data_IF_707222562597
#
_entry.id   IF_707222562597
#
_cell.length_a   1.000
_cell.length_b   1.000
_cell.length_c   1.000
_cell.angle_alpha   90.00
_cell.angle_beta   90.00
_cell.angle_gamma   90.00
#
_symmetry.space_group_name_H-M   'P 1'
#
loop_
_entity.id
_entity.type
_entity.pdbx_description
1 polymer ?
#
# COMPACT_ATOMS: atom_id res chain seq x y z
N UNK A 1 -17.48 30.81 30.61
CA UNK A 1 -15.68 30.54 31.25
C UNK A 1 -14.76 30.42 29.73
N UNK A 2 -13.48 30.77 29.42
CA UNK A 2 -13.04 30.16 28.54
C UNK A 2 -12.56 28.64 28.75
N UNK A 3 -12.67 28.21 28.24
CA UNK A 3 -12.54 27.07 28.22
C UNK A 3 -11.02 26.52 28.26
N UNK A 4 -10.52 25.80 28.85
CA UNK A 4 -9.06 25.50 29.18
C UNK A 4 -8.49 24.80 27.82
N UNK A 5 -7.39 25.06 26.80
CA UNK A 5 -7.15 24.58 25.91
C UNK A 5 -6.77 23.10 26.20
N UNK A 6 -7.06 22.32 24.92
CA UNK A 6 -6.74 20.99 25.54
C UNK A 6 -5.46 20.42 25.33
N UNK A 7 -5.04 19.70 26.21
CA UNK A 7 -3.95 19.14 26.89
C UNK A 7 -2.60 19.05 25.48
N UNK A 8 -2.76 18.70 24.58
CA UNK A 8 -2.16 18.07 23.72
C UNK A 8 -1.45 19.51 22.69
N UNK A 9 -2.44 20.99 22.93
CA UNK A 9 -1.67 21.85 22.24
C UNK A 9 -0.76 22.52 23.25
N UNK A 10 -1.09 21.97 24.53
CA UNK A 10 0.00 22.81 25.81
C UNK A 10 1.01 21.93 25.77
N UNK A 11 1.34 20.67 24.79
CA UNK A 11 2.37 19.81 24.56
C UNK A 11 3.02 19.74 23.36
N UNK A 12 2.42 20.50 22.47
CA UNK A 12 3.40 21.38 21.06
C UNK A 12 4.56 21.68 21.08
N UNK A 13 4.75 22.61 21.84
CA UNK A 13 6.02 23.20 21.99
C UNK A 13 6.97 21.95 22.36
N UNK A 14 7.09 21.09 23.39
CA UNK A 14 7.70 20.05 23.85
C UNK A 14 7.67 18.63 22.72
N UNK A 15 6.78 18.70 22.23
CA UNK A 15 6.76 17.43 21.16
C UNK A 15 7.50 18.00 19.60
N UNK A 16 7.55 19.19 19.39
CA UNK A 16 8.25 19.78 18.49
C UNK A 16 9.76 20.12 18.97
N UNK A 17 10.51 20.01 20.33
CA UNK A 17 11.63 20.16 20.00
C UNK A 17 11.85 18.99 20.76
N UNK A 18 11.36 17.47 21.17
CA UNK A 18 11.46 16.44 21.00
C UNK A 18 11.98 15.56 19.62
N UNK A 19 10.96 15.88 18.49
CA UNK A 19 11.27 15.88 17.04
C UNK A 19 12.95 16.68 16.62
N UNK A 20 13.06 17.69 16.67
CA UNK A 20 14.09 18.72 16.71
C UNK A 20 15.38 18.01 17.45
N UNK A 21 15.50 17.82 18.09
CA UNK A 21 16.50 16.96 18.44
C UNK A 21 16.70 15.44 19.07
N UNK A 22 15.99 14.71 17.94
CA UNK A 22 15.93 13.67 17.98
C UNK A 22 17.00 13.14 17.04
N UNK A 23 17.86 12.36 17.66
CA UNK A 23 18.61 11.41 16.71
C UNK A 23 18.81 9.94 15.80
N UNK A 24 17.94 9.47 16.34
CA UNK A 24 18.09 8.60 15.92
C UNK A 24 15.88 7.56 15.70
N UNK A 25 15.78 6.91 15.50
CA UNK A 25 13.84 6.64 15.57
C UNK A 25 13.52 6.08 16.61
N UNK A 26 14.34 5.79 17.52
CA UNK A 26 13.72 5.48 18.74
C UNK A 26 13.40 6.84 19.46
N UNK A 27 13.92 8.10 19.53
CA UNK A 27 13.32 9.70 20.18
C UNK A 27 12.26 9.92 19.59
N UNK A 28 12.63 9.97 17.86
CA UNK A 28 11.36 10.18 17.13
C UNK A 28 9.92 9.43 17.62
N UNK A 29 10.13 8.08 17.74
CA UNK A 29 8.85 7.27 18.84
C UNK A 29 8.31 7.50 19.79
N UNK A 30 9.57 7.80 20.58
CA UNK A 30 8.94 8.36 21.94
C UNK A 30 8.72 9.75 22.07
N UNK A 31 9.11 10.82 20.97
CA UNK A 31 8.32 12.01 20.77
C UNK A 31 6.98 11.89 20.49
N UNK A 32 6.35 10.82 19.32
CA UNK A 32 5.21 10.68 18.84
C UNK A 32 4.10 9.89 19.94
N UNK A 33 4.65 9.24 20.77
CA UNK A 33 4.08 8.45 21.93
C UNK A 33 3.86 9.49 22.46
N UNK A 34 4.54 10.95 23.47
CA UNK A 34 4.33 11.63 24.52
C UNK A 34 2.83 12.53 23.51
N UNK A 35 3.19 12.49 22.73
CA UNK A 35 2.17 13.35 21.79
C UNK A 35 0.70 12.73 21.86
N UNK A 36 1.04 11.45 21.66
CA UNK A 36 -0.42 10.42 21.42
C UNK A 36 -1.44 10.63 23.08
N UNK A 37 -0.28 10.50 24.02
CA UNK A 37 -0.38 10.12 25.38
C UNK A 37 -1.03 11.59 25.63
N UNK A 38 -0.56 13.00 25.68
CA UNK A 38 -1.13 13.80 25.45
C UNK A 38 -2.89 14.52 24.80
N UNK A 39 -2.91 13.57 23.78
CA UNK A 39 -4.23 13.85 22.90
C UNK A 39 -5.40 12.67 23.75
N UNK A 40 -4.69 11.40 24.03
CA UNK A 40 -5.77 10.46 24.83
C UNK A 40 -6.10 11.39 26.05
N UNK A 41 -5.71 12.18 27.00
CA UNK A 41 -5.56 12.77 28.18
C UNK A 41 -6.73 13.90 27.60
N UNK A 42 -6.54 14.71 26.76
CA UNK A 42 -7.67 15.68 26.33
C UNK A 42 -8.85 15.28 26.12
N UNK A 43 -8.86 13.75 25.78
CA UNK A 43 -10.10 13.46 25.04
C UNK A 43 -10.14 11.97 25.75
N UNK A 44 -9.89 11.42 26.98
CA UNK A 44 -10.58 9.96 27.14
C UNK A 44 -11.20 9.48 27.16
N UNK A 45 -12.61 10.00 26.71
CA UNK A 45 -13.94 8.79 26.70
C UNK A 45 -14.75 8.58 25.57
N UNK A 46 -13.52 9.38 24.39
CA UNK A 46 -13.93 9.31 22.76
C UNK A 46 -13.34 9.13 21.60
N UNK A 47 -12.41 7.75 21.70
CA UNK A 47 -11.53 7.87 20.52
C UNK A 47 -11.66 8.67 19.28
N UNK A 48 -12.93 8.72 18.75
CA UNK A 48 -13.61 9.44 17.53
C UNK A 48 -13.00 10.78 17.33
N UNK A 49 -13.11 11.17 18.89
CA UNK A 49 -12.82 12.71 18.59
C UNK A 49 -11.21 12.50 18.85
N UNK A 50 -10.44 11.94 18.89
CA UNK A 50 -8.95 12.15 18.98
C UNK A 50 -8.13 12.40 17.60
N UNK A 51 -8.74 12.30 16.45
CA UNK A 51 -9.08 11.65 15.03
C UNK A 51 -8.49 13.36 14.67
N UNK A 52 -9.35 14.41 15.28
CA UNK A 52 -8.74 15.74 14.52
C UNK A 52 -7.70 16.71 15.13
N UNK A 53 -7.84 16.53 16.29
CA UNK A 53 -6.34 16.45 17.04
C UNK A 53 -5.06 16.19 16.14
N UNK A 54 -5.25 14.62 16.16
CA UNK A 54 -4.18 14.00 15.63
C UNK A 54 -4.05 14.72 13.86
N UNK A 55 -4.63 14.54 13.18
CA UNK A 55 -4.60 15.48 11.78
C UNK A 55 -4.09 16.71 12.00
N UNK A 56 -4.52 17.63 13.17
CA UNK A 56 -4.25 19.03 13.53
C UNK A 56 -2.44 19.06 13.45
N UNK A 57 -2.19 17.96 14.55
CA UNK A 57 -0.43 17.49 14.85
C UNK A 57 0.03 17.59 13.35
N UNK A 58 -0.60 16.49 12.39
CA UNK A 58 -0.06 16.11 11.42
C UNK A 58 0.36 17.30 10.68
N UNK A 59 -0.93 17.89 10.77
CA UNK A 59 -0.63 19.44 9.33
C UNK A 59 0.31 19.97 9.87
N UNK A 60 0.49 20.72 11.15
CA UNK A 60 0.96 20.98 11.94
C UNK A 60 2.85 20.70 12.03
N UNK A 61 3.49 19.68 11.84
CA UNK A 61 4.35 18.81 11.32
C UNK A 61 4.56 19.23 9.91
N UNK A 62 3.77 18.89 8.96
CA UNK A 62 4.16 19.36 7.90
C UNK A 62 4.36 20.56 7.27
N UNK A 63 3.37 21.39 8.15
CA UNK A 63 3.98 22.95 7.18
C UNK A 63 5.06 23.30 8.42
N UNK A 64 5.42 22.58 9.77
CA UNK A 64 6.69 22.81 9.77
C UNK A 64 8.22 22.28 9.10
N UNK A 65 8.26 21.19 8.49
CA UNK A 65 8.81 20.51 7.45
C UNK A 65 7.88 20.41 6.06
N UNK A 66 7.89 21.28 5.07
CA UNK A 66 7.42 21.14 4.00
C UNK A 66 8.25 20.50 3.10
N UNK A 67 7.53 19.28 2.15
CA UNK A 67 8.48 18.57 1.28
C UNK A 67 8.84 19.75 0.07
N UNK A 68 10.11 19.93 0.11
CA UNK A 68 10.33 20.37 -1.54
C UNK A 68 10.26 20.10 -2.57
N UNK A 69 8.89 20.37 -2.99
CA UNK A 69 8.49 20.42 -4.31
C UNK A 69 9.21 20.05 -5.49
N UNK A 70 10.90 20.65 -5.60
CA UNK A 70 11.68 21.16 -6.39
C UNK A 70 12.97 20.27 -6.23
N UNK A 71 13.19 19.74 -7.66
CA UNK A 71 13.99 18.42 -7.81
C UNK A 71 14.41 17.27 -6.97
N UNK A 72 13.43 16.44 -7.10
CA UNK A 72 14.31 14.99 -7.18
C UNK A 72 14.57 14.17 -8.95
N UNK A 73 15.93 13.73 -9.67
CA UNK A 73 16.01 13.41 -10.58
C UNK A 73 15.08 11.84 -10.68
N UNK A 74 14.15 11.61 -9.97
CA UNK A 74 13.51 10.15 -10.13
C UNK A 74 12.01 10.53 -8.80
N UNK A 75 11.36 10.95 -10.77
CA UNK A 75 10.23 10.80 -10.58
C UNK A 75 9.75 9.65 -10.61
N UNK A 76 9.55 8.55 -9.61
CA UNK A 76 9.02 7.29 -9.96
C UNK A 76 9.41 6.44 -8.81
N UNK A 77 9.67 6.94 -7.44
CA UNK A 77 9.64 5.85 -6.53
C UNK A 77 8.33 6.68 -5.82
N UNK A 78 7.55 6.44 -4.84
CA UNK A 78 6.59 6.81 -3.84
C UNK A 78 7.50 7.26 -2.37
N UNK A 79 7.54 8.81 -2.90
CA UNK A 79 8.17 9.48 -2.25
C UNK A 79 8.77 8.75 -0.81
N UNK A 80 10.21 9.08 -0.88
CA UNK A 80 10.80 7.97 0.36
C UNK A 80 11.22 8.78 1.18
N UNK A 81 10.56 7.93 2.13
CA UNK A 81 9.81 8.12 3.89
C UNK A 81 10.67 7.93 4.81
N UNK A 82 12.09 7.73 4.17
CA UNK A 82 13.61 7.88 4.94
C UNK A 82 14.42 8.84 5.16
N UNK A 83 15.18 9.24 5.86
CA UNK A 83 16.77 9.49 6.40
C UNK A 83 17.32 10.13 4.62
N UNK A 84 17.60 11.18 4.45
CA UNK A 84 18.54 11.55 3.70
C UNK A 84 19.34 12.37 3.65
N UNK A 85 20.68 11.58 3.86
CA UNK A 85 22.10 12.56 3.63
C UNK A 85 22.03 13.36 2.06
N UNK A 86 21.31 13.41 1.43
CA UNK A 86 21.44 13.62 -0.27
C UNK A 86 21.76 14.95 0.11
N UNK A 87 22.34 15.54 -0.01
CA UNK A 87 21.96 17.17 -0.01
C UNK A 87 23.17 18.00 0.40
N UNK A 88 23.32 19.35 0.03
CA UNK A 88 25.03 20.42 0.41
C UNK A 88 24.16 20.93 1.58
N UNK A 89 24.54 20.60 2.84
CA UNK A 89 24.50 21.20 4.02
C UNK A 89 23.37 20.35 5.07
N UNK A 90 23.89 18.89 4.53
CA UNK A 90 22.90 17.68 5.89
C UNK A 90 23.05 17.95 7.10
N UNK A 91 21.96 18.18 7.68
CA UNK A 91 21.12 17.89 8.89
C UNK A 91 20.17 17.03 8.37
N UNK A 92 20.54 15.97 9.62
CA UNK A 92 19.62 14.63 10.05
C UNK A 92 17.89 14.93 10.10
N UNK A 93 17.07 15.12 9.58
CA UNK A 93 15.45 14.86 9.48
C UNK A 93 14.79 13.85 9.68
N UNK A 94 14.19 13.48 10.70
CA UNK A 94 13.22 12.98 11.73
C UNK A 94 12.03 13.23 11.37
N UNK A 95 11.85 14.43 10.72
CA UNK A 95 10.09 14.60 11.27
C UNK A 95 8.82 14.32 10.01
N UNK A 96 9.50 13.13 9.06
CA UNK A 96 8.94 12.70 8.51
C UNK A 96 8.40 11.27 8.52
N UNK A 97 9.16 10.73 9.74
CA UNK A 97 9.13 9.13 10.61
C UNK A 97 8.04 9.65 11.53
N UNK A 98 8.13 10.59 12.10
CA UNK A 98 6.69 11.24 12.96
C UNK A 98 5.51 11.20 12.44
N UNK A 99 5.41 11.80 11.12
CA UNK A 99 4.22 11.28 10.22
C UNK A 99 3.90 9.97 10.05
N UNK A 100 4.68 9.11 9.96
CA UNK A 100 4.34 7.55 9.92
C UNK A 100 3.67 6.87 11.03
N UNK A 101 4.86 7.29 12.61
CA UNK A 101 4.09 6.73 13.77
C UNK A 101 3.03 7.08 13.95
N UNK A 102 2.53 8.48 13.81
CA UNK A 102 1.09 9.02 14.28
C UNK A 102 0.28 9.18 13.21
N UNK A 103 0.54 7.75 12.35
CA UNK A 103 -0.64 7.24 11.57
C UNK A 103 -1.26 5.93 12.29
N UNK A 104 -0.79 5.24 12.69
CA UNK A 104 -0.63 3.71 13.13
C UNK A 104 -1.96 3.09 13.74
N UNK A 105 -2.09 4.09 14.89
CA UNK A 105 -3.08 3.24 15.91
C UNK A 105 -4.63 4.15 15.57
N UNK A 106 -5.12 5.07 14.93
CA UNK A 106 -6.19 5.76 15.17
C UNK A 106 -7.19 6.08 13.81
N UNK A 107 -6.91 5.03 13.13
CA UNK A 107 -7.84 5.41 11.86
C UNK A 107 -7.83 3.62 11.09
N UNK A 108 -7.59 2.24 11.78
CA UNK A 108 -8.47 1.50 11.81
C UNK A 108 -9.75 1.87 11.65
N UNK A 109 -10.54 1.28 10.85
CA UNK A 109 -12.26 1.02 11.00
C UNK A 109 -12.42 -0.10 11.83
N UNK A 110 -13.32 -0.17 12.74
CA UNK A 110 -13.84 -0.52 13.56
C UNK A 110 -13.37 -2.34 13.75
N UNK A 111 -12.99 -3.04 12.96
CA UNK A 111 -13.09 -5.02 12.46
C UNK A 111 -11.89 -5.49 12.86
N UNK A 112 -10.95 -4.78 13.42
CA UNK A 112 -9.93 -5.27 14.28
C UNK A 112 -9.40 -4.75 15.85
N UNK A 113 -9.62 -5.44 17.05
CA UNK A 113 -9.47 -5.24 18.43
C UNK A 113 -8.04 -6.11 18.44
N UNK A 114 -7.16 -5.92 18.07
CA UNK A 114 -5.85 -6.21 18.51
C UNK A 114 -5.94 -6.29 20.25
N UNK A 115 -5.98 -7.43 20.98
CA UNK A 115 -5.55 -7.61 22.38
C UNK A 115 -4.14 -7.49 22.41
N UNK A 116 -3.16 -6.67 23.03
CA UNK A 116 -1.53 -6.87 23.30
C UNK A 116 -1.66 -6.81 24.52
N UNK A 117 -1.33 -8.69 24.58
CA UNK A 117 -0.92 -8.50 26.67
C UNK A 117 0.52 -7.68 26.69
N UNK A 118 0.14 -7.44 27.93
CA UNK A 118 1.46 -7.31 28.92
C UNK A 118 1.23 -7.56 30.52
N UNK A 119 1.62 -9.17 30.91
CA UNK A 119 2.54 -10.05 32.01
C UNK A 119 2.42 -8.91 33.00
N UNK A 120 1.96 -9.05 34.70
CA UNK A 120 1.75 -9.79 35.26
C UNK A 120 1.12 -10.17 36.63
N UNK A 121 0.55 -10.91 37.21
CA UNK A 121 0.44 -11.81 38.19
C UNK A 121 -0.83 -12.70 38.51
N UNK A 122 -0.46 -13.90 39.45
CA UNK A 122 -0.92 -14.71 39.34
C UNK A 122 -1.82 -14.98 40.46
N UNK A 123 -3.36 -14.89 39.53
CA UNK A 123 -4.66 -15.20 40.64
C UNK A 123 -5.73 -16.11 39.98
N UNK A 124 -5.85 -17.48 40.43
CA UNK A 124 -6.51 -18.20 40.03
C UNK A 124 -7.73 -18.23 39.24
N UNK A 125 -8.09 -18.66 38.29
CA UNK A 125 -8.83 -18.37 37.36
C UNK A 125 -9.65 -20.21 36.35
N UNK A 126 -10.70 -20.22 36.52
CA UNK A 126 -10.85 -21.63 36.21
C UNK A 126 -10.94 -21.59 34.48
N UNK A 127 -10.77 -23.35 34.16
CA UNK A 127 -10.12 -22.96 32.33
C UNK A 127 -11.29 -23.76 32.08
N UNK A 128 -11.20 -22.13 31.31
CA UNK A 128 -12.56 -22.07 29.93
C UNK A 128 -11.32 -22.60 28.60
N UNK A 129 -10.80 -23.82 28.80
CA UNK A 129 -9.79 -24.14 27.48
C UNK A 129 -10.56 -23.41 25.68
N UNK A 130 -9.65 -22.75 25.04
CA UNK A 130 -9.78 -22.49 23.94
C UNK A 130 -10.26 -23.90 22.90
N UNK A 131 -11.18 -23.91 22.61
CA UNK A 131 -12.05 -25.25 21.51
C UNK A 131 -11.51 -24.58 20.31
N UNK A 132 -10.01 -24.77 19.78
CA UNK A 132 -9.53 -24.71 18.39
C UNK A 132 -10.74 -25.25 17.24
N UNK A 133 -11.45 -26.34 17.80
CA UNK A 133 -12.24 -26.81 16.57
C UNK A 133 -13.65 -25.77 16.25
N UNK A 134 -14.13 -25.20 17.74
CA UNK A 134 -15.36 -24.23 17.68
C UNK A 134 -14.70 -23.30 16.53
N UNK A 135 -13.25 -22.49 16.69
CA UNK A 135 -13.23 -21.36 15.84
C UNK A 135 -12.77 -21.56 14.72
N UNK A 136 -12.43 -22.85 14.13
CA UNK A 136 -12.49 -23.21 12.72
C UNK A 136 -13.45 -23.80 11.81
N UNK A 137 -14.85 -23.80 12.97
CA UNK A 137 -16.08 -24.39 12.31
C UNK A 137 -15.87 -26.17 12.05
N UNK A 138 -14.57 -26.82 12.61
CA UNK A 138 -15.11 -27.98 11.95
C UNK A 138 -15.71 -28.82 13.17
N UNK A 139 -16.44 -29.01 12.40
CA UNK A 139 -17.85 -30.57 13.26
C UNK A 139 -18.40 -31.24 12.81
N UNK A 140 -19.07 -32.36 13.42
CA UNK A 140 -20.21 -33.34 12.93
C UNK A 140 -19.33 -34.06 12.46
N UNK A 141 -19.54 -34.49 11.40
CA UNK A 141 -19.47 -35.46 9.69
C UNK A 141 -18.28 -35.34 9.58
N UNK A 142 -17.62 -34.14 9.46
CA UNK A 142 -16.53 -33.58 9.43
C UNK A 142 -15.71 -33.51 10.11
N UNK A 143 -15.30 -33.79 11.03
CA UNK A 143 -14.56 -34.25 12.50
C UNK A 143 -14.55 -35.56 12.72
N UNK A 144 -15.27 -35.77 12.44
CA UNK A 144 -15.27 -37.36 12.65
C UNK A 144 -14.44 -38.37 11.49
N UNK A 145 -14.70 -37.99 10.15
CA UNK A 145 -14.03 -38.19 9.37
C UNK A 145 -12.55 -37.85 9.21
N UNK A 146 -12.19 -36.56 10.05
CA UNK A 146 -11.10 -36.10 10.01
C UNK A 146 -10.13 -36.95 11.11
N UNK A 147 -10.88 -37.61 12.05
CA UNK A 147 -10.51 -38.34 13.34
C UNK A 147 -10.37 -39.88 12.96
N UNK A 148 -10.88 -40.56 12.01
CA UNK A 148 -10.87 -41.70 11.27
C UNK A 148 -9.53 -41.39 10.47
N UNK A 149 -9.20 -40.28 9.83
CA UNK A 149 -7.87 -40.14 8.91
C UNK A 149 -6.36 -39.90 9.20
N UNK A 150 -6.42 -39.43 10.51
CA UNK A 150 -5.40 -39.21 11.45
C UNK A 150 -5.07 -39.16 12.97
N UNK A 151 -6.29 -39.74 13.53
CA UNK A 151 -6.49 -40.43 14.55
C UNK A 151 -7.16 -39.16 15.65
N UNK A 152 -7.22 -39.88 16.75
CA UNK A 152 -8.26 -38.86 17.50
C UNK A 152 -7.65 -37.81 18.35
N UNK A 153 -5.94 -38.03 18.71
CA UNK A 153 -4.77 -37.59 19.37
C UNK A 153 -4.52 -36.67 18.70
N UNK A 154 -4.04 -36.22 17.38
CA UNK A 154 -3.78 -35.62 16.43
C UNK A 154 -4.02 -34.66 16.19
N UNK A 155 -5.83 -34.81 16.21
CA UNK A 155 -6.77 -33.16 15.45
C UNK A 155 -6.09 -32.16 15.94
N UNK A 156 -6.02 -32.03 17.04
CA UNK A 156 -5.61 -30.14 17.39
C UNK A 156 -4.36 -30.24 16.75
N UNK A 157 -3.15 -31.28 16.63
CA UNK A 157 -1.26 -30.60 15.67
C UNK A 157 -1.96 -30.64 14.64
N UNK A 158 -2.70 -31.13 14.11
CA UNK A 158 -3.44 -30.87 12.13
C UNK A 158 -4.24 -29.96 11.96
N UNK A 159 -5.29 -29.20 12.70
CA UNK A 159 -5.84 -28.02 12.86
C UNK A 159 -4.38 -27.11 12.95
N UNK A 160 -3.51 -26.90 14.09
CA UNK A 160 -2.98 -25.68 13.74
C UNK A 160 -1.38 -26.38 12.94
N UNK A 161 -1.20 -27.05 12.34
CA UNK A 161 -0.23 -27.00 11.05
C UNK A 161 -1.00 -26.57 9.57
N UNK A 162 -2.62 -26.51 9.61
CA UNK A 162 -3.55 -26.31 8.46
C UNK A 162 -3.96 -24.85 8.84
N UNK A 163 -3.62 -24.26 9.91
CA UNK A 163 -3.65 -22.62 10.24
C UNK A 163 -2.74 -22.21 9.71
N UNK A 164 -1.12 -22.80 10.15
CA UNK A 164 0.27 -22.36 9.99
C UNK A 164 0.27 -22.30 8.30
N UNK A 165 -0.22 -23.58 7.54
CA UNK A 165 -0.13 -23.44 6.43
C UNK A 165 -0.69 -22.39 5.28
N UNK A 166 -1.82 -22.18 5.79
CA UNK A 166 -2.80 -21.16 5.68
C UNK A 166 -2.33 -19.59 5.68
N UNK A 167 -1.57 -19.35 6.97
CA UNK A 167 -1.10 -18.11 7.24
C UNK A 167 0.26 -17.61 6.44
N UNK A 168 1.09 -19.15 6.10
CA UNK A 168 2.15 -18.75 5.24
C UNK A 168 1.97 -18.40 3.81
N UNK A 169 0.91 -19.02 3.24
CA UNK A 169 0.18 -18.84 1.87
C UNK A 169 -0.30 -17.56 1.76
N UNK A 170 -1.17 -16.73 3.10
CA UNK A 170 -1.68 -15.59 3.21
C UNK A 170 -0.42 -14.60 3.41
N UNK A 171 0.55 -14.93 3.72
CA UNK A 171 1.80 -13.64 3.98
C UNK A 171 2.85 -14.45 2.39
N UNK A 172 3.19 -15.05 2.33
CA UNK A 172 3.35 -15.38 0.77
C UNK A 172 2.98 -14.43 -0.66
N UNK A 173 1.44 -14.01 -0.59
CA UNK A 173 0.70 -13.52 -1.11
C UNK A 173 0.85 -12.11 -1.07
N UNK A 174 0.69 -11.72 0.40
CA UNK A 174 1.03 -10.47 0.85
C UNK A 174 2.38 -9.61 0.21
N UNK A 175 3.13 -10.50 0.45
CA UNK A 175 4.50 -10.63 0.03
C UNK A 175 4.99 -9.90 -1.50
N UNK A 176 4.31 -10.74 -2.54
CA UNK A 176 4.29 -10.25 -3.65
C UNK A 176 3.34 -8.93 -4.09
N UNK A 177 2.20 -9.07 -3.17
CA UNK A 177 1.42 -7.52 -2.92
C UNK A 177 2.54 -6.37 -2.96
N UNK A 178 3.45 -6.82 -2.34
CA UNK A 178 4.40 -5.56 -2.00
C UNK A 178 5.70 -5.68 -3.16
N UNK A 179 5.78 -6.61 -3.74
CA UNK A 179 6.64 -7.02 -4.67
C UNK A 179 6.81 -5.38 -5.76
N UNK A 180 7.93 -5.00 -5.71
CA UNK A 180 7.85 -3.82 -7.13
C UNK A 180 8.66 -4.32 -8.24
N UNK A 181 7.99 -4.46 -8.85
CA UNK A 181 7.84 -4.66 -10.35
C UNK A 181 8.08 -3.48 -11.32
N UNK A 182 8.61 -2.58 -10.91
CA UNK A 182 8.86 -1.28 -12.01
C UNK A 182 9.99 -1.23 -12.94
N UNK A 183 11.51 -2.30 -12.14
CA UNK A 183 12.35 -2.62 -12.56
C UNK A 183 12.45 -3.63 -13.22
N UNK A 184 11.82 -4.44 -13.41
CA UNK A 184 11.82 -6.29 -14.24
C UNK A 184 11.34 -5.69 -15.42
N UNK A 185 12.49 -6.01 -16.47
CA UNK A 185 12.09 -5.71 -17.89
C UNK A 185 10.55 -6.33 -18.41
N UNK A 186 9.84 -5.70 -19.60
CA UNK A 186 8.31 -5.68 -19.98
C UNK A 186 8.67 -7.46 -20.36
N UNK A 187 9.73 -7.88 -21.06
CA UNK A 187 9.57 -9.29 -21.42
C UNK A 187 9.43 -10.47 -20.76
N UNK A 188 10.05 -10.05 -18.71
CA UNK A 188 10.41 -10.96 -18.18
C UNK A 188 9.28 -11.38 -17.51
N UNK A 189 8.05 -9.77 -17.24
CA UNK A 189 7.26 -9.94 -16.73
C UNK A 189 5.86 -10.35 -17.80
N UNK A 190 5.90 -10.41 -18.85
CA UNK A 190 4.84 -11.01 -19.58
C UNK A 190 5.17 -12.62 -19.68
N UNK A 191 6.58 -13.24 -19.88
CA UNK A 191 6.88 -14.53 -20.48
C UNK A 191 7.15 -15.53 -18.73
N UNK A 192 7.61 -14.44 -18.21
CA UNK A 192 8.12 -15.67 -16.91
C UNK A 192 7.08 -16.29 -15.95
N UNK A 193 6.85 -17.42 -15.67
CA UNK A 193 5.82 -17.98 -14.98
C UNK A 193 5.76 -17.36 -13.45
N UNK A 194 6.96 -17.08 -13.14
CA UNK A 194 6.94 -16.62 -11.41
C UNK A 194 5.68 -15.10 -11.94
N UNK A 195 5.97 -13.89 -12.70
CA UNK A 195 5.54 -13.64 -12.74
C UNK A 195 4.05 -13.03 -13.15
N UNK A 196 3.74 -14.12 -13.93
CA UNK A 196 2.08 -14.24 -14.64
C UNK A 196 1.56 -14.35 -13.95
N UNK A 197 1.74 -15.10 -12.37
CA UNK A 197 0.43 -15.40 -11.00
C UNK A 197 1.02 -13.87 -10.30
N UNK A 198 1.61 -12.94 -10.35
CA UNK A 198 1.53 -11.45 -9.37
C UNK A 198 0.88 -10.63 -10.36
N UNK A 199 0.06 -10.58 -9.13
CA UNK A 199 -1.21 -9.30 -9.67
C UNK A 199 -0.74 -8.38 -9.92
N UNK A 200 0.11 -7.71 -9.45
CA UNK A 200 1.00 -5.88 -9.74
C UNK A 200 1.45 -6.06 -10.95
N UNK A 201 1.97 -7.51 -11.63
CA UNK A 201 2.54 -7.62 -13.06
C UNK A 201 1.57 -7.03 -13.77
N UNK A 202 0.30 -7.26 -14.09
CA UNK A 202 -0.94 -7.29 -14.66
C UNK A 202 -0.88 -5.38 -14.69
N UNK A 203 -0.39 -4.73 -13.32
CA UNK A 203 -0.85 -3.66 -13.13
C UNK A 203 0.33 -2.91 -13.62
N UNK A 204 1.74 -2.95 -13.61
CA UNK A 204 3.02 -2.67 -14.68
C UNK A 204 3.06 -2.61 -15.73
N UNK A 205 2.63 -3.91 -16.31
CA UNK A 205 2.42 -3.86 -17.79
C UNK A 205 1.50 -2.92 -18.55
N UNK A 206 0.30 -2.46 -17.47
CA UNK A 206 -0.65 -2.06 -18.22
C UNK A 206 -0.22 0.07 -17.64
N UNK A 207 0.47 -0.17 -16.85
CA UNK A 207 1.15 1.16 -16.63
C UNK A 207 1.96 1.19 -17.64
N UNK A 208 3.30 0.62 -18.25
CA UNK A 208 3.67 0.91 -19.17
C UNK A 208 3.26 0.57 -20.58
N UNK A 209 2.32 -0.11 -21.12
CA UNK A 209 1.64 0.07 -22.15
C UNK A 209 1.11 1.52 -22.21
N UNK A 210 0.28 2.16 -21.19
CA UNK A 210 -0.72 3.24 -21.38
C UNK A 210 0.71 4.74 -21.43
N UNK A 211 1.78 4.54 -20.85
CA UNK A 211 3.28 5.62 -20.97
C UNK A 211 3.33 5.48 -22.50
N UNK A 212 3.77 3.98 -22.77
CA UNK A 212 3.79 3.85 -24.16
C UNK A 212 3.33 4.64 -24.95
N UNK A 213 1.59 3.99 -25.29
CA UNK A 213 0.99 4.87 -26.14
C UNK A 213 0.74 6.41 -25.83
N UNK A 214 0.51 7.14 -24.57
CA UNK A 214 0.99 8.70 -24.94
C UNK A 214 2.06 8.73 -24.90
N UNK A 215 3.58 8.44 -25.26
CA UNK A 215 4.70 8.42 -25.91
C UNK A 215 4.27 8.37 -27.36
N UNK A 216 3.76 7.48 -28.03
CA UNK A 216 3.62 7.25 -29.62
C UNK A 216 2.44 8.25 -29.98
N UNK A 217 1.16 8.63 -29.11
CA UNK A 217 0.40 9.85 -29.30
C UNK A 217 1.10 11.37 -29.15
N UNK A 218 2.47 11.35 -28.65
CA UNK A 218 3.14 13.02 -28.87
C UNK A 218 4.09 12.81 -29.72
N UNK A 219 4.63 11.75 -30.52
CA UNK A 219 5.29 11.48 -31.53
C UNK A 219 4.93 11.18 -33.01
N UNK A 220 3.89 11.02 -32.65
CA UNK A 220 3.02 10.81 -33.57
C UNK A 220 1.66 11.30 -33.85
N UNK A 221 1.47 12.71 -34.06
CA UNK A 221 -0.11 13.45 -33.83
C UNK A 221 -0.24 13.37 -34.43
N UNK A 222 -0.49 12.75 -35.94
CA UNK A 222 -1.55 12.22 -36.83
C UNK A 222 -2.20 11.06 -36.89
N UNK A 223 -1.14 10.30 -36.20
CA UNK A 223 -1.95 8.88 -35.87
C UNK A 223 -2.20 8.17 -34.73
N UNK A 224 -2.57 8.65 -34.12
CA UNK A 224 -2.82 8.55 -32.30
C UNK A 224 -4.10 7.93 -32.20
N UNK A 225 -3.50 6.84 -31.04
CA UNK A 225 -4.54 6.00 -30.71
C UNK A 225 -5.48 6.25 -29.26
N UNK A 226 -6.60 6.18 -29.18
CA UNK A 226 -7.77 6.36 -28.10
C UNK A 226 -7.24 5.19 -27.44
N UNK A 227 -6.61 5.27 -25.80
CA UNK A 227 -6.34 4.29 -25.12
C UNK A 227 -7.46 3.32 -24.87
N UNK A 228 -7.63 2.29 -24.87
CA UNK A 228 -8.18 1.11 -24.30
C UNK A 228 -8.56 -0.24 -23.25
N UNK A 229 -8.69 -0.50 -22.72
CA UNK A 229 -8.94 -1.83 -21.99
C UNK A 229 -8.04 -2.89 -23.11
N UNK A 230 -8.79 -3.31 -24.62
CA UNK A 230 -8.97 -3.78 -25.50
C UNK A 230 -7.18 -3.20 -26.05
N UNK A 231 -6.56 -2.30 -26.34
CA UNK A 231 -5.71 -1.82 -26.71
C UNK A 231 -4.09 -2.25 -25.59
N UNK A 232 -4.49 -2.00 -24.86
CA UNK A 232 -3.36 -2.36 -23.65
C UNK A 232 -3.14 -4.25 -23.59
N UNK A 233 -4.44 -5.08 -23.47
CA UNK A 233 -4.77 -6.01 -23.44
C UNK A 233 -3.85 -6.78 -25.07
N UNK A 234 -4.08 -5.94 -25.95
CA UNK A 234 -3.01 -6.52 -27.20
C UNK A 234 -1.83 -5.96 -27.14
N UNK A 235 -1.07 -4.89 -26.51
CA UNK A 235 -0.04 -4.58 -26.23
C UNK A 235 0.87 -6.07 -25.11
N UNK A 236 -0.20 -5.92 -23.98
CA UNK A 236 0.44 -6.94 -23.02
C UNK A 236 0.06 -7.89 -22.97
N UNK A 237 -0.91 -9.19 -23.48
CA UNK A 237 -0.83 -10.20 -23.53
C UNK A 237 -2.05 -10.51 -22.02
N UNK A 238 -2.39 -9.29 -21.33
CA UNK A 238 -3.14 -9.64 -20.54
C UNK A 238 -4.91 -9.60 -20.70
N UNK A 239 -5.42 -10.56 -20.09
CA UNK A 239 -7.25 -10.29 -20.28
C UNK A 239 -7.62 -9.00 -20.02
N UNK A 240 -8.83 -7.94 -21.55
CA UNK A 240 -9.53 -7.15 -21.00
C UNK A 240 -10.30 -7.27 -19.21
N UNK A 241 -10.93 -7.93 -19.16
CA UNK A 241 -11.34 -8.36 -17.42
C UNK A 241 -10.19 -7.63 -16.46
N UNK A 242 -8.93 -8.39 -16.81
CA UNK A 242 -7.43 -8.35 -15.53
C UNK A 242 -7.30 -6.15 -15.74
N UNK A 243 -7.47 -6.03 -17.28
CA UNK A 243 -6.89 -4.85 -17.54
C UNK A 243 -7.66 -3.99 -16.72
N UNK A 244 -9.33 -3.91 -16.84
CA UNK A 244 -10.66 -3.54 -16.02
C UNK A 244 -10.16 -2.75 -15.03
N UNK A 245 -9.78 -4.10 -14.33
CA UNK A 245 -9.51 -3.68 -12.35
C UNK A 245 -7.96 -3.28 -12.25
N UNK A 246 -7.11 -2.68 -12.91
CA UNK A 246 -6.23 -2.40 -12.76
C UNK A 246 -5.50 -1.37 -13.18
N UNK A 247 -6.28 -1.09 -14.18
CA UNK A 247 -6.15 0.70 -14.93
C UNK A 247 -7.02 1.82 -13.97
N UNK A 248 -7.88 1.63 -13.03
CA UNK A 248 -8.55 2.68 -12.08
C UNK A 248 -7.47 3.57 -11.59
N UNK A 249 -7.51 4.97 -12.07
CA UNK A 249 -6.53 5.96 -11.49
C UNK A 249 -5.30 6.20 -12.36
N UNK A 250 -5.40 5.13 -13.20
CA UNK A 250 -4.72 5.76 -14.16
C UNK A 250 -5.09 7.06 -15.43
N UNK A 251 -5.47 7.58 -14.87
CA UNK A 251 -6.31 8.89 -15.79
C UNK A 251 -6.50 8.86 -17.18
N UNK A 252 -7.10 7.35 -17.70
CA UNK A 252 -7.40 6.94 -19.30
C UNK A 252 -8.25 8.21 -19.78
N UNK A 253 -9.26 7.99 -19.28
CA UNK A 253 -10.37 8.64 -19.17
C UNK A 253 -10.20 10.32 -19.55
N UNK A 254 -9.62 10.91 -19.25
CA UNK A 254 -9.16 12.57 -18.92
C UNK A 254 -7.87 12.46 -20.37
N UNK A 255 -7.36 11.64 -20.15
CA UNK A 255 -5.99 11.50 -21.06
C UNK A 255 -6.90 11.66 -22.76
N UNK A 256 -7.95 10.80 -22.69
CA UNK A 256 -8.79 10.48 -23.96
C UNK A 256 -9.35 12.01 -24.36
N UNK A 257 -10.32 11.98 -23.58
CA UNK A 257 -11.00 13.46 -23.65
C UNK A 257 -10.42 14.68 -23.61
N UNK A 258 -8.96 14.73 -23.07
CA UNK A 258 -8.37 15.54 -23.58
C UNK A 258 -7.31 16.01 -24.84
N UNK A 259 -7.53 14.97 -25.64
CA UNK A 259 -6.99 14.47 -26.64
C UNK A 259 -7.94 14.38 -27.76
N UNK A 260 -9.32 14.67 -27.41
CA UNK A 260 -10.54 14.47 -28.52
C UNK A 260 -10.24 12.76 -28.88
N UNK A 261 -9.75 11.83 -28.14
CA UNK A 261 -9.52 10.18 -28.81
C UNK A 261 -11.28 9.65 -28.23
N UNK A 262 -11.80 9.07 -29.23
CA UNK A 262 -12.07 8.21 -29.50
C UNK A 262 -12.06 6.93 -29.52
N UNK A 263 -12.72 5.59 -29.48
CA UNK A 263 -12.58 4.44 -30.12
C UNK A 263 -12.23 4.02 -31.69
N UNK A 264 -13.42 5.29 -32.15
CA UNK A 264 -13.56 4.66 -33.86
C UNK A 264 -12.15 5.54 -34.39
N UNK A 265 -10.93 6.25 -33.74
CA UNK A 265 -10.00 6.57 -33.99
C UNK A 265 -9.23 5.63 -34.47
N UNK A 266 -8.82 5.08 -33.51
CA UNK A 266 -8.29 3.56 -33.35
C UNK A 266 -8.04 2.51 -34.67
N UNK A 267 -9.91 2.75 -35.63
CA UNK A 267 -9.79 1.83 -36.73
C UNK A 267 -9.06 2.77 -38.07
N UNK A 268 -9.07 4.11 -37.69
CA UNK A 268 -8.07 5.22 -38.91
C UNK A 268 -6.66 4.80 -38.75
N UNK A 269 -6.50 4.83 -37.58
CA UNK A 269 -4.73 4.92 -37.00
C UNK A 269 -4.52 2.93 -37.34
N UNK A 270 -5.35 2.48 -37.27
CA UNK A 270 -4.59 0.94 -37.34
C UNK A 270 -4.81 0.55 -39.23
N UNK A 271 -5.18 1.28 -39.75
CA UNK A 271 -5.65 1.45 -41.41
C UNK A 271 -4.24 1.82 -41.83
N UNK A 272 -3.83 2.94 -41.41
CA UNK A 272 -2.60 3.87 -41.86
C UNK A 272 -1.31 3.17 -40.82
N UNK A 273 -1.31 2.90 -40.45
CA UNK A 273 0.36 2.26 -39.77
C UNK A 273 0.45 0.72 -39.27
N UNK A 274 -0.64 0.40 -38.88
CA UNK A 274 -0.85 -1.43 -38.70
C UNK A 274 -1.24 -1.27 -37.24
N UNK A 275 -0.58 -2.90 -36.93
CA UNK A 275 -1.46 -3.13 -35.55
C UNK A 275 -0.94 -2.37 -34.56
N UNK A 276 -1.04 -2.17 -33.59
CA UNK A 276 -0.41 -1.53 -32.48
C UNK A 276 0.83 -2.38 -31.74
N UNK A 277 0.29 -3.72 -31.60
CA UNK A 277 1.50 -4.44 -31.35
C UNK A 277 3.24 -4.19 -32.30
N UNK A 278 2.47 -3.58 -33.53
CA UNK A 278 3.86 -3.84 -34.71
C UNK A 278 4.33 -2.17 -34.56
N UNK A 279 3.90 -1.29 -33.95
CA UNK A 279 4.43 -0.06 -33.83
C UNK A 279 4.16 0.27 -32.32
N UNK A 280 3.91 -0.23 -31.77
CA UNK A 280 4.21 0.64 -30.04
C UNK A 280 4.99 -0.61 -29.17
N UNK A 281 6.39 -0.68 -28.85
CA UNK A 281 6.63 -1.41 -27.56
C UNK A 281 6.34 -0.63 -26.15
N UNK A 282 6.19 -1.75 -25.75
CA UNK A 282 6.21 -1.28 -24.14
C UNK A 282 7.18 -1.29 -23.51
N UNK A 283 8.45 -1.64 -24.28
CA UNK A 283 9.93 -1.70 -23.54
C UNK A 283 9.77 -0.34 -22.73
N UNK A 284 10.58 -0.49 -21.60
CA UNK A 284 10.52 0.38 -20.51
C UNK A 284 11.55 1.75 -20.81
N UNK A 285 10.96 2.92 -20.59
CA UNK A 285 11.79 3.86 -21.32
C UNK A 285 13.10 4.60 -19.82
N UNK A 286 13.34 3.53 -19.22
CA UNK A 286 14.32 3.39 -18.07
C UNK A 286 15.62 2.95 -19.27
N UNK A 287 14.94 2.33 -20.45
CA UNK A 287 16.32 1.42 -21.28
C UNK A 287 16.83 0.17 -20.65
N UNK A 288 15.76 -0.21 -19.70
CA UNK A 288 15.92 -1.80 -19.01
C UNK A 288 15.45 -2.56 -19.81
N UNK A 289 15.30 -3.07 -21.10
CA UNK A 289 15.68 -3.89 -21.57
C UNK A 289 16.87 -4.96 -22.83
#
# INVERSE_FOLDING_TARGET
>A
MPRKPPVWKEAMPTFNGLIDSAKNEADVQSACSYIKQAVVESYPDTPPSRKKPMNSIREAIRERYPALKEKSPHEGAPFPYYFTDAGKGKVERWEHLAIKHLKEDWNLKDDWVEEKSDTITPSPQPETGFDIFTEVGLGGEELTAVKQAIGDDDVNEWVKQALLQRAKAINALHERFNEDLSLVPSDELMNDKKHRTNPNASRELASRAVRAIKHWNYSQPEHKWCITNKLISELTGVTPKAIAKVVEGMGIEDYNQMQGLTPVVNRMTKAAVGSISDVVSIADMLGID
#
